data_IF_488849725133
#
_entry.id   IF_488849725133
#
_cell.length_a   1.000
_cell.length_b   1.000
_cell.length_c   1.000
_cell.angle_alpha   90.00
_cell.angle_beta   90.00
_cell.angle_gamma   90.00
#
_symmetry.space_group_name_H-M   'P 1'
#
loop_
_entity.id
_entity.type
_entity.pdbx_description
1 polymer ?
#
# COMPACT_ATOMS: atom_id res chain seq x y z
N UNK A 1 -4.73 1.40 53.07
CA UNK A 1 -4.34 2.75 52.15
C UNK A 1 -3.16 1.49 51.19
N UNK A 2 -2.34 0.39 51.02
CA UNK A 2 -1.98 -0.42 50.35
C UNK A 2 -2.68 -1.06 49.10
N UNK A 3 -3.94 -1.92 49.95
CA UNK A 3 -5.12 -2.04 48.53
C UNK A 3 -5.77 -1.43 47.96
N UNK A 4 -5.42 0.26 48.02
CA UNK A 4 -6.10 1.37 47.25
C UNK A 4 -5.25 1.47 45.75
N UNK A 5 -3.55 1.29 46.51
CA UNK A 5 -2.56 1.78 45.57
C UNK A 5 -3.05 1.20 44.33
N UNK A 6 -2.73 -0.80 44.58
CA UNK A 6 -2.51 -2.00 43.61
C UNK A 6 -4.07 -1.74 42.92
N UNK A 7 -4.91 -1.22 43.16
CA UNK A 7 -6.34 -1.16 42.52
C UNK A 7 -5.73 -0.14 41.22
N UNK A 8 -5.52 1.09 41.56
CA UNK A 8 -4.72 2.08 40.89
C UNK A 8 -3.70 1.61 39.53
N UNK A 9 -2.83 0.77 39.89
CA UNK A 9 -2.14 0.64 39.00
C UNK A 9 -2.51 -0.69 37.65
N UNK A 10 -3.78 -0.88 37.95
CA UNK A 10 -4.48 -2.33 37.14
C UNK A 10 -5.33 -1.29 36.28
N UNK A 11 -5.62 0.17 36.85
CA UNK A 11 -6.73 0.93 35.76
C UNK A 11 -5.32 1.73 35.19
N UNK A 12 -4.11 1.59 35.01
CA UNK A 12 -3.53 2.37 34.62
C UNK A 12 -2.93 1.42 33.38
N UNK A 13 -2.79 0.31 33.47
CA UNK A 13 -2.80 -0.75 32.43
C UNK A 13 -3.36 -0.94 31.60
N UNK A 14 -4.80 -1.19 32.01
CA UNK A 14 -5.43 -0.88 31.18
C UNK A 14 -6.12 0.43 30.27
N UNK A 15 -5.59 1.56 30.66
CA UNK A 15 -5.65 2.61 29.84
C UNK A 15 -4.64 2.68 29.12
N UNK A 16 -3.38 1.62 29.21
CA UNK A 16 -2.26 1.81 27.84
C UNK A 16 -2.31 1.08 26.59
N UNK A 17 -3.46 -0.25 27.12
CA UNK A 17 -3.89 -0.87 25.96
C UNK A 17 -4.80 -0.16 24.88
N UNK A 18 -5.79 0.40 25.21
CA UNK A 18 -6.65 1.27 24.40
C UNK A 18 -6.10 2.38 23.42
N UNK A 19 -4.77 2.30 22.92
CA UNK A 19 -4.28 3.37 22.11
C UNK A 19 -4.67 2.63 20.51
N UNK A 20 -5.90 3.05 20.17
CA UNK A 20 -6.50 2.88 18.48
C UNK A 20 -5.36 3.29 17.91
N UNK A 21 -5.28 2.47 16.89
CA UNK A 21 -4.27 2.45 15.75
C UNK A 21 -4.82 3.76 14.85
N UNK A 22 -3.70 4.48 14.71
CA UNK A 22 -4.58 5.80 13.84
C UNK A 22 -4.59 4.81 12.20
N UNK A 23 -5.96 5.39 11.72
CA UNK A 23 -6.39 4.95 10.82
C UNK A 23 -4.97 4.82 9.38
N UNK A 24 -4.35 3.81 8.95
CA UNK A 24 -3.75 4.30 7.99
C UNK A 24 -4.27 4.95 6.70
N UNK A 25 -3.87 5.96 6.33
CA UNK A 25 -4.26 7.08 4.99
C UNK A 25 -4.05 5.85 4.27
N UNK A 26 -5.32 5.35 3.65
CA UNK A 26 -4.88 4.47 1.75
C UNK A 26 -4.89 5.76 0.79
N UNK A 27 -3.13 5.62 0.35
CA UNK A 27 -3.33 6.69 -0.60
C UNK A 27 -3.97 6.34 -1.85
N UNK A 28 -4.21 7.18 -2.78
CA UNK A 28 -5.26 6.80 -3.86
C UNK A 28 -4.19 5.71 -4.61
N UNK A 29 -4.90 4.63 -5.02
CA UNK A 29 -3.95 3.84 -6.33
C UNK A 29 -4.07 4.31 -7.75
N UNK A 30 -2.69 4.99 -7.74
CA UNK A 30 -2.57 5.60 -8.90
C UNK A 30 -1.60 4.37 -9.89
N UNK A 31 -1.92 3.13 -10.05
CA UNK A 31 -1.63 2.16 -11.02
C UNK A 31 -2.22 1.76 -11.99
N UNK A 32 -1.62 1.44 -12.91
CA UNK A 32 -3.19 0.59 -13.66
C UNK A 32 -3.47 -0.09 -13.53
N UNK A 33 -5.00 -0.19 -13.76
CA UNK A 33 -6.18 -1.20 -13.17
C UNK A 33 -6.17 -2.77 -13.59
N UNK A 34 -4.86 -3.05 -14.22
CA UNK A 34 -4.86 -4.88 -15.02
C UNK A 34 -3.50 -4.89 -14.25
N UNK A 35 -2.83 -4.27 -13.73
CA UNK A 35 -1.78 -4.51 -13.24
C UNK A 35 -2.03 -5.24 -11.49
N UNK A 36 -2.77 -4.31 -11.16
CA UNK A 36 -3.47 -4.56 -9.57
C UNK A 36 -3.18 -5.60 -8.58
N UNK A 37 -3.57 -6.74 -9.89
CA UNK A 37 -3.20 -8.26 -9.35
C UNK A 37 -2.17 -8.66 -8.75
N UNK A 38 -0.86 -8.10 -9.55
CA UNK A 38 0.34 -8.36 -9.00
C UNK A 38 0.88 -7.78 -7.79
N UNK A 39 -0.05 -6.80 -6.69
CA UNK A 39 0.10 -6.39 -5.18
C UNK A 39 -0.02 -8.36 -4.63
N UNK A 40 -0.95 -8.87 -4.98
CA UNK A 40 -1.21 -10.06 -4.36
C UNK A 40 0.37 -10.65 -4.27
N UNK A 41 1.29 -10.49 -4.90
CA UNK A 41 2.30 -11.14 -4.26
C UNK A 41 3.15 -10.91 -3.35
N UNK A 42 2.66 -9.69 -2.34
CA UNK A 42 2.62 -9.69 -0.96
C UNK A 42 2.62 -10.57 -0.35
N UNK A 43 1.35 -11.14 -0.45
CA UNK A 43 1.40 -12.81 0.45
C UNK A 43 2.15 -14.03 0.20
N UNK A 44 2.89 -13.55 -1.01
CA UNK A 44 3.96 -14.85 -1.27
C UNK A 44 4.95 -14.46 -0.93
N UNK A 45 5.52 -13.27 -0.05
CA UNK A 45 6.92 -12.65 0.51
C UNK A 45 7.41 -11.46 -0.63
N UNK A 46 7.14 -11.22 -1.98
CA UNK A 46 7.54 -10.32 -2.85
C UNK A 46 7.42 -8.96 -2.63
N UNK A 47 7.62 -7.94 -2.89
CA UNK A 47 7.47 -6.53 -3.13
C UNK A 47 6.52 -6.47 -4.07
N UNK A 48 5.40 -6.70 -4.13
CA UNK A 48 4.46 -6.60 -5.01
C UNK A 48 3.69 -5.33 -5.43
N UNK A 49 4.15 -4.16 -4.76
CA UNK A 49 4.07 -3.35 -5.08
C UNK A 49 4.68 -2.29 -5.83
N UNK A 50 6.11 -2.69 -5.82
CA UNK A 50 7.51 -2.30 -6.70
C UNK A 50 7.13 -2.97 -7.93
N UNK A 51 7.06 -4.71 -7.62
CA UNK A 51 6.64 -4.88 -9.10
C UNK A 51 5.67 -4.69 -9.72
N UNK A 52 4.63 -4.23 -9.40
CA UNK A 52 3.33 -3.53 -10.15
C UNK A 52 4.38 -2.38 -10.69
N UNK A 53 4.63 -1.31 -9.99
CA UNK A 53 5.32 0.00 -10.10
C UNK A 53 6.12 -0.01 -11.63
N UNK A 54 7.09 -1.51 -11.56
CA UNK A 54 7.79 -1.87 -12.43
C UNK A 54 7.33 -1.79 -13.93
N UNK A 55 6.11 -3.22 -13.82
CA UNK A 55 5.03 -3.26 -15.08
C UNK A 55 4.59 -2.20 -15.47
N UNK A 56 4.08 -1.32 -14.66
CA UNK A 56 2.98 -0.35 -15.10
C UNK A 56 4.31 0.91 -16.11
N UNK A 57 5.37 1.00 -15.30
CA UNK A 57 6.59 1.75 -15.73
C UNK A 57 6.65 1.33 -17.52
N UNK A 58 7.04 -0.29 -17.69
CA UNK A 58 7.24 -0.74 -18.91
C UNK A 58 6.12 -0.99 -19.92
N UNK A 59 5.07 -0.75 -19.28
CA UNK A 59 3.61 -0.54 -20.14
C UNK A 59 3.32 0.79 -20.67
N UNK A 60 3.53 1.65 -20.01
CA UNK A 60 3.66 2.79 -20.71
C UNK A 60 4.67 3.38 -21.38
N UNK A 61 6.34 2.97 -21.04
CA UNK A 61 6.74 2.84 -22.31
C UNK A 61 6.69 2.50 -23.56
N UNK A 62 6.25 1.05 -22.91
CA UNK A 62 5.71 0.53 -24.48
C UNK A 62 4.38 1.35 -25.15
N UNK A 63 3.09 1.59 -24.61
CA UNK A 63 2.17 2.64 -24.91
C UNK A 63 2.78 3.91 -26.04
N UNK A 64 3.95 4.30 -24.81
CA UNK A 64 4.53 6.06 -25.73
C UNK A 64 5.22 5.42 -26.48
N UNK A 65 6.13 4.08 -27.19
CA UNK A 65 6.85 3.86 -28.41
C UNK A 65 5.59 3.57 -29.70
N UNK A 66 4.55 2.74 -29.25
CA UNK A 66 3.57 2.71 -29.87
C UNK A 66 2.97 3.99 -30.67
N UNK A 67 2.30 4.77 -30.44
CA UNK A 67 1.86 5.81 -30.47
C UNK A 67 3.01 6.30 -31.41
N UNK A 68 4.51 6.69 -31.18
CA UNK A 68 5.27 7.25 -32.07
C UNK A 68 5.66 6.59 -33.61
N UNK A 69 5.03 4.78 -33.19
CA UNK A 69 5.15 4.37 -34.79
C UNK A 69 3.69 4.49 -35.34
N UNK A 70 2.34 4.62 -34.32
CA UNK A 70 1.15 5.05 -35.37
C UNK A 70 1.21 6.42 -36.29
N UNK A 71 2.04 7.16 -35.43
CA UNK A 71 2.21 9.16 -36.43
C UNK A 71 2.97 8.32 -37.36
N UNK A 72 4.01 7.69 -37.42
CA UNK A 72 5.20 8.04 -38.21
C UNK A 72 4.19 6.97 -39.49
N UNK A 73 3.25 5.86 -39.20
CA UNK A 73 2.44 5.05 -40.28
C UNK A 73 1.46 6.28 -40.73
N UNK A 74 0.64 6.54 -40.24
CA UNK A 74 -0.57 7.47 -40.63
C UNK A 74 0.15 9.26 -40.80
N UNK A 75 0.81 9.39 -41.55
CA UNK A 75 1.71 11.20 -41.33
C UNK A 75 0.08 11.44 -42.24
#
# INVERSE_FOLDING_TARGET
MKKVLLGFGVILLLAACQKEPTPVKTEPDTGRPETKSIEAADAMGYNGKEIRQKVDGALNANDAHNAQLEQQANP
#
